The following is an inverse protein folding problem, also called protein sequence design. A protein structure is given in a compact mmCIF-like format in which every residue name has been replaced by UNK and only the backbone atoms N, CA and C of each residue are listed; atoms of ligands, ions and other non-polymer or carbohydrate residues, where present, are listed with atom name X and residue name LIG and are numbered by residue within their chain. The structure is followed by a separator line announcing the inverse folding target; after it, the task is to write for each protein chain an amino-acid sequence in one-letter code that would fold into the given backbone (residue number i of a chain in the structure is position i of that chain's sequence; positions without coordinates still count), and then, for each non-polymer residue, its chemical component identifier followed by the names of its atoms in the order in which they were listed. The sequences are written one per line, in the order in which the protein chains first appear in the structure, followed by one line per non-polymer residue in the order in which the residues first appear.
data_IF_974355686546
#
_entry.id   IF_974355686546
#
_cell.length_a   1.000
_cell.length_b   1.000
_cell.length_c   1.000
_cell.angle_alpha   90.00
_cell.angle_beta   90.00
_cell.angle_gamma   90.00
#
_symmetry.space_group_name_H-M   'P 1'
#
loop_
_entity.id
_entity.type
_entity.pdbx_description
1 polymer ?
#
# COMPACT_ATOMS: atom_id res chain seq x y z
N UNK A 1 -9.92 -31.45 13.30
CA UNK A 1 -8.75 -30.92 13.01
C UNK A 1 -8.01 -30.76 14.38
N UNK A 2 -6.88 -31.47 14.61
CA UNK A 2 -5.62 -30.94 15.67
C UNK A 2 -5.73 -29.49 15.35
N UNK A 3 -5.52 -28.72 16.60
CA UNK A 3 -4.92 -27.61 15.88
C UNK A 3 -3.66 -27.43 16.40
N UNK A 4 -2.67 -28.07 16.11
CA UNK A 4 -1.11 -27.71 15.99
C UNK A 4 -0.85 -26.40 16.68
N UNK A 5 -1.43 -25.59 17.87
CA UNK A 5 -0.97 -24.74 18.11
C UNK A 5 0.52 -24.53 18.12
N UNK A 6 1.10 -25.09 17.93
CA UNK A 6 3.24 -24.66 17.94
C UNK A 6 3.12 -24.77 17.10
N UNK A 7 2.31 -24.98 15.84
CA UNK A 7 2.62 -24.91 14.34
C UNK A 7 1.88 -23.41 13.59
N UNK A 8 0.85 -22.97 14.36
CA UNK A 8 0.39 -22.00 14.17
C UNK A 8 0.71 -21.06 15.07
N UNK A 9 1.41 -20.66 15.93
CA UNK A 9 2.58 -19.76 16.34
C UNK A 9 3.73 -19.33 15.90
N UNK A 10 4.66 -20.53 15.22
CA UNK A 10 5.41 -20.53 14.77
C UNK A 10 5.02 -19.63 13.22
N UNK A 11 3.59 -19.99 12.41
CA UNK A 11 3.45 -19.29 11.39
C UNK A 11 3.57 -17.49 11.38
N UNK A 12 2.58 -17.71 12.97
CA UNK A 12 1.97 -16.14 12.83
C UNK A 12 3.27 -15.38 13.44
N UNK A 13 4.26 -15.80 14.15
CA UNK A 13 5.87 -15.37 14.30
C UNK A 13 6.28 -15.01 12.71
N UNK A 14 6.36 -15.35 12.10
CA UNK A 14 7.28 -15.56 10.59
C UNK A 14 6.44 -14.42 9.99
N UNK A 15 4.90 -14.50 10.27
CA UNK A 15 3.90 -13.63 9.08
C UNK A 15 4.34 -12.45 9.90
N UNK A 16 4.39 -12.07 11.32
CA UNK A 16 4.32 -10.87 11.45
C UNK A 16 5.57 -10.31 11.49
N UNK A 17 6.85 -10.48 11.98
CA UNK A 17 8.10 -10.30 11.51
C UNK A 17 8.41 -9.85 9.95
N UNK A 18 7.58 -10.59 8.48
CA UNK A 18 7.38 -10.03 7.59
C UNK A 18 6.66 -9.58 7.21
N UNK A 19 5.65 -9.26 7.79
CA UNK A 19 4.54 -7.95 7.23
C UNK A 19 5.41 -7.17 8.29
N UNK A 20 6.15 -6.92 9.46
CA UNK A 20 7.27 -5.72 9.66
C UNK A 20 7.82 -5.11 8.87
N UNK A 21 8.74 -5.96 8.14
CA UNK A 21 9.86 -5.62 7.11
C UNK A 21 9.37 -5.00 5.71
N UNK A 22 8.36 -5.90 5.70
CA UNK A 22 7.61 -5.45 4.38
C UNK A 22 6.71 -3.76 4.56
N UNK A 23 6.08 -3.54 5.57
CA UNK A 23 5.68 -2.35 6.06
C UNK A 23 6.49 -1.33 5.76
N UNK A 24 7.25 -1.69 6.55
CA UNK A 24 8.59 -0.27 6.85
C UNK A 24 9.43 -0.57 5.58
N UNK A 25 9.90 -1.22 4.81
CA UNK A 25 9.89 -1.27 3.59
C UNK A 25 9.37 -0.16 2.50
N UNK A 26 8.02 -0.49 2.26
CA UNK A 26 6.48 0.11 1.54
C UNK A 26 7.17 1.63 2.22
N UNK A 27 6.82 1.92 3.69
CA UNK A 27 6.58 3.37 3.08
C UNK A 27 7.81 4.15 3.06
N UNK A 28 8.79 3.87 3.19
CA UNK A 28 10.34 4.48 2.48
C UNK A 28 10.13 4.44 1.13
N UNK A 29 9.21 3.41 0.19
CA UNK A 29 9.40 3.72 -1.29
C UNK A 29 8.06 4.58 -1.27
N UNK A 30 7.03 4.33 -0.37
CA UNK A 30 6.04 5.41 -0.72
C UNK A 30 6.00 6.71 -0.43
N UNK A 31 7.35 7.39 0.32
CA UNK A 31 7.91 8.73 0.39
C UNK A 31 8.68 9.46 -0.70
N UNK A 32 9.26 8.35 -1.69
CA UNK A 32 9.87 8.18 -2.82
C UNK A 32 9.15 8.72 -3.90
N UNK A 33 8.31 7.83 -4.09
CA UNK A 33 6.86 7.96 -5.04
C UNK A 33 6.33 8.96 -4.80
N UNK A 34 5.53 9.65 -3.82
CA UNK A 34 5.03 10.95 -3.51
C UNK A 34 5.95 12.04 -4.04
N UNK A 35 7.05 11.67 -3.37
CA UNK A 35 7.91 12.98 -4.20
C UNK A 35 7.67 12.79 -6.12
N UNK A 36 8.12 12.22 -6.15
CA UNK A 36 8.14 11.87 -7.80
C UNK A 36 7.11 11.99 -8.34
N UNK A 37 5.94 11.82 -7.38
CA UNK A 37 4.45 12.32 -8.38
C UNK A 37 4.17 13.79 -8.06
N UNK A 38 4.17 14.35 -6.53
CA UNK A 38 3.95 15.87 -6.47
C UNK A 38 4.84 16.45 -7.41
N UNK A 39 5.94 16.42 -7.79
CA UNK A 39 7.44 16.72 -8.67
C UNK A 39 6.56 16.85 -10.24
N UNK A 40 5.63 15.82 -10.58
CA UNK A 40 5.28 15.87 -11.71
C UNK A 40 3.97 16.56 -11.92
N UNK A 41 3.56 16.34 -10.52
CA UNK A 41 1.82 17.01 -10.72
C UNK A 41 2.11 18.46 -10.69
N UNK A 42 3.26 19.22 -9.76
CA UNK A 42 3.36 20.22 -9.93
C UNK A 42 4.12 20.57 -11.38
N UNK A 43 4.99 20.34 -11.71
CA UNK A 43 4.88 20.08 -13.11
C UNK A 43 3.91 20.90 -14.12
N UNK A 44 3.33 19.60 -14.28
CA UNK A 44 1.98 19.58 -15.10
C UNK A 44 1.14 20.80 -14.96
N UNK A 45 0.93 21.67 -13.42
CA UNK A 45 0.23 22.86 -13.24
C UNK A 45 0.72 23.79 -14.07
N UNK A 46 2.42 23.99 -13.94
CA UNK A 46 3.43 25.08 -14.44
C UNK A 46 2.81 25.03 -15.84
N UNK A 47 2.68 23.89 -16.44
CA UNK A 47 2.63 24.10 -18.58
C UNK A 47 1.32 24.38 -18.35
N UNK A 48 0.26 23.85 -17.75
CA UNK A 48 -1.20 24.35 -17.55
C UNK A 48 -1.01 25.74 -17.62
N UNK A 49 -0.88 26.39 -16.78
CA UNK A 49 -0.70 27.81 -16.58
C UNK A 49 -0.53 28.82 -17.62
N UNK A 50 0.40 28.10 -18.10
CA UNK A 50 1.04 28.53 -19.49
C UNK A 50 0.82 28.40 -20.91
N UNK A 51 -0.66 27.50 -20.73
CA UNK A 51 -1.26 27.65 -21.78
C UNK A 51 -1.20 26.52 -22.56
N UNK A 52 0.06 25.47 -22.04
CA UNK A 52 0.70 24.71 -23.02
C UNK A 52 -0.48 23.85 -23.05
N UNK A 53 -0.67 22.94 -22.12
CA UNK A 53 -1.62 22.02 -21.98
C UNK A 53 -2.96 22.24 -21.17
N UNK A 54 -4.43 21.18 -20.97
CA UNK A 54 -5.46 21.38 -20.46
C UNK A 54 -5.68 19.71 -19.38
N UNK A 55 -5.65 19.84 -18.31
CA UNK A 55 -5.44 19.06 -17.46
C UNK A 55 -7.18 19.11 -17.07
N UNK A 56 -7.41 17.73 -17.62
CA UNK A 56 -8.93 17.07 -17.54
C UNK A 56 -8.50 16.47 -15.62
N UNK A 57 -9.49 17.59 -14.94
CA UNK A 57 -9.57 17.13 -13.45
C UNK A 57 -10.40 15.80 -13.66
N UNK A 58 -11.58 15.73 -14.03
CA UNK A 58 -12.25 14.05 -13.50
C UNK A 58 -11.83 13.48 -14.01
N UNK A 59 -10.90 12.79 -15.27
CA UNK A 59 -10.53 11.58 -15.64
C UNK A 59 -9.29 11.43 -14.76
N UNK A 60 -8.48 12.85 -14.41
CA UNK A 60 -7.69 12.34 -13.18
C UNK A 60 -8.15 11.76 -12.21
N UNK A 61 -9.05 12.39 -11.31
CA UNK A 61 -9.59 11.72 -10.15
C UNK A 61 -10.08 10.28 -10.60
N UNK A 62 -10.49 10.30 -11.41
CA UNK A 62 -10.78 8.69 -11.96
C UNK A 62 -10.17 7.81 -12.01
N UNK A 63 -8.82 7.93 -11.89
CA UNK A 63 -7.73 7.18 -12.53
C UNK A 63 -7.09 6.87 -10.69
N UNK A 64 -6.90 7.74 -9.90
CA UNK A 64 -7.08 7.54 -8.75
C UNK A 64 -7.91 7.02 -8.17
N UNK A 65 -9.29 6.94 -8.27
CA UNK A 65 -10.43 5.86 -7.76
C UNK A 65 -10.42 4.71 -8.24
N UNK A 66 -9.97 4.56 -9.58
CA UNK A 66 -9.11 3.19 -10.12
C UNK A 66 -8.19 2.42 -9.06
N UNK A 67 -7.20 3.06 -9.01
CA UNK A 67 -5.75 2.80 -8.14
C UNK A 67 -5.97 2.36 -6.74
N UNK A 68 -7.25 3.02 -6.34
CA UNK A 68 -7.58 2.91 -4.66
C UNK A 68 -8.55 1.47 -4.53
N UNK A 69 -9.11 1.10 -5.64
CA UNK A 69 -10.36 0.24 -5.88
C UNK A 69 -9.65 -1.03 -5.63
N UNK A 70 -8.86 -1.21 -6.63
CA UNK A 70 -7.60 -2.07 -7.03
C UNK A 70 -7.14 -2.66 -5.74
N UNK A 71 -6.26 -0.99 -4.62
CA UNK A 71 -5.65 -1.74 -3.77
C UNK A 71 -6.26 -2.01 -2.95
N UNK A 72 -7.77 -2.08 -3.01
CA UNK A 72 -8.68 -1.93 -1.54
C UNK A 72 -8.89 -3.87 -1.60
N UNK A 73 -9.02 -4.25 -3.37
CA UNK A 73 -9.28 -5.20 -3.51
C UNK A 73 -8.56 -6.75 -3.66
N UNK A 74 -6.96 -5.90 -4.09
CA UNK A 74 -6.00 -6.88 -3.39
C UNK A 74 -5.86 -7.21 -1.92
N UNK A 75 -6.04 -6.00 -0.83
CA UNK A 75 -6.21 -6.20 0.24
C UNK A 75 -7.44 -7.53 1.02
N UNK A 76 -8.44 -6.82 0.14
CA UNK A 76 -9.59 -8.25 0.25
C UNK A 76 -9.13 -9.41 0.27
N UNK A 77 -8.74 -9.76 -1.36
CA UNK A 77 -8.11 -11.24 -1.51
C UNK A 77 -6.99 -12.10 -0.95
N UNK A 78 -5.76 -10.69 -0.32
CA UNK A 78 -5.10 -11.47 0.84
C UNK A 78 -5.81 -11.75 2.30
N UNK A 79 -7.10 -11.17 2.72
CA UNK A 79 -7.57 -11.39 3.66
C UNK A 79 -8.16 -12.57 3.81
N UNK A 80 -8.84 -12.94 2.85
CA UNK A 80 -9.67 -13.87 2.26
C UNK A 80 -9.57 -15.40 2.04
N UNK A 81 -8.02 -15.30 1.69
CA UNK A 81 -6.86 -16.58 1.23
C UNK A 81 -6.05 -16.98 2.14
N UNK A 82 -5.42 -16.51 3.48
CA UNK A 82 -4.81 -16.79 4.08
C UNK A 82 -5.42 -17.03 5.54
N UNK A 83 -5.06 -18.35 6.54
CA UNK A 83 -5.28 -18.46 7.90
C UNK A 83 -3.73 -17.97 8.41
N UNK A 84 -3.64 -16.84 9.00
CA UNK A 84 -2.28 -16.13 9.76
C UNK A 84 -2.57 -14.94 9.22
N UNK A 85 -3.16 -14.59 8.61
CA UNK A 85 -3.06 -12.72 8.22
C UNK A 85 -3.23 -12.05 8.95
N UNK A 86 -3.92 -11.94 10.24
CA UNK A 86 -3.96 -11.14 11.21
C UNK A 86 -2.31 -10.78 11.84
N UNK A 87 -1.33 -11.92 11.95
CA UNK A 87 -0.07 -11.25 12.57
C UNK A 87 0.54 -10.76 11.54
N UNK A 88 0.54 -11.16 10.26
CA UNK A 88 1.02 -9.97 8.98
C UNK A 88 0.33 -8.49 9.43
N UNK A 89 -0.87 -8.68 8.81
CA UNK A 89 -1.61 -7.32 9.02
C UNK A 89 -1.29 -6.28 10.19
N UNK A 90 -1.43 -7.19 11.49
CA UNK A 90 -0.69 -6.32 12.65
C UNK A 90 0.84 -5.78 12.78
N UNK A 91 1.95 -6.92 12.12
CA UNK A 91 3.20 -6.56 11.94
C UNK A 91 3.48 -5.76 10.79
N UNK A 92 2.68 -5.99 9.69
CA UNK A 92 2.95 -4.79 8.75
C UNK A 92 2.31 -3.37 8.89
N UNK A 93 1.11 -3.09 9.62
CA UNK A 93 0.86 -1.98 10.36
C UNK A 93 1.40 -1.46 11.42
N UNK A 94 2.35 -1.90 11.92
CA UNK A 94 3.71 -1.56 13.02
C UNK A 94 4.65 -1.29 12.29
N UNK A 95 4.69 -1.55 11.32
CA UNK A 95 6.17 -1.51 10.26
C UNK A 95 6.09 -0.46 9.42
N UNK A 96 5.05 -0.42 8.85
CA UNK A 96 4.69 0.89 8.24
C UNK A 96 4.41 2.41 9.19
N UNK A 97 3.98 2.00 10.16
CA UNK A 97 3.85 3.41 11.18
C UNK A 97 5.25 3.66 11.74
N UNK A 98 6.42 2.71 11.62
CA UNK A 98 7.42 3.17 12.68
C UNK A 98 8.52 3.79 10.99
N UNK A 99 8.32 3.50 9.92
CA UNK A 99 8.84 3.97 8.30
C UNK A 99 8.50 4.90 7.82
#
# INVERSE_FOLDING_TARGET
MQFDLNGMIGDLGVGGITGFITGYALKKFMKIVMTIIGAYVLSLFWLQQKGVITINTDKLFNLTGSVTSQVVSLGQKVLGLLPGTGAFVAGFYLGFQKG
#
